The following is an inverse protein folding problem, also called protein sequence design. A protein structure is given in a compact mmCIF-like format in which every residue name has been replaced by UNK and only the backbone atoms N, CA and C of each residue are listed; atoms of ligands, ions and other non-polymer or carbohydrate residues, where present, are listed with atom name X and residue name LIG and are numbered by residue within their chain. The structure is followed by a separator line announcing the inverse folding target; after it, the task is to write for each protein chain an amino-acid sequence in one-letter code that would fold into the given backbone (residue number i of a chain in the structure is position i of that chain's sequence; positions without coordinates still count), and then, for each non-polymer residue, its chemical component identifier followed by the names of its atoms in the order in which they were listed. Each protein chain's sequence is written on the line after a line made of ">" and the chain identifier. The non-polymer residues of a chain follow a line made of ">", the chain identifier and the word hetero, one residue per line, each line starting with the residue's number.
data_IF_555470495308
#
_entry.id   IF_555470495308
#
_cell.length_a   1.000
_cell.length_b   1.000
_cell.length_c   1.000
_cell.angle_alpha   90.00
_cell.angle_beta   90.00
_cell.angle_gamma   90.00
#
_symmetry.space_group_name_H-M   'P 1'
#
loop_
_entity.id
_entity.type
_entity.pdbx_description
1 polymer ?
#
# COMPACT_ATOMS: atom_id res chain seq x y z
N UNK A 1 29.71 9.70 -17.14
CA UNK A 1 29.00 10.28 -16.02
C UNK A 1 27.77 9.86 -15.14
N UNK A 2 27.35 8.14 -15.40
CA UNK A 2 26.67 7.56 -14.95
C UNK A 2 27.34 7.49 -13.39
N UNK A 3 28.66 7.27 -13.00
CA UNK A 3 29.30 6.88 -12.13
C UNK A 3 29.00 7.85 -10.84
N UNK A 4 28.95 9.41 -11.19
CA UNK A 4 28.90 10.44 -10.28
C UNK A 4 27.55 10.39 -9.04
N UNK A 5 26.43 10.03 -9.98
CA UNK A 5 24.85 10.23 -9.40
C UNK A 5 25.10 9.06 -8.77
N UNK A 6 25.60 7.61 -8.44
CA UNK A 6 25.69 6.82 -7.87
C UNK A 6 25.85 6.96 -6.52
N UNK A 7 26.42 7.86 -5.99
CA UNK A 7 26.71 8.11 -4.45
C UNK A 7 26.07 9.46 -3.61
N UNK A 8 25.83 10.40 -5.06
CA UNK A 8 25.40 11.61 -5.08
C UNK A 8 24.24 11.91 -5.03
N UNK A 9 23.41 12.33 -4.06
CA UNK A 9 21.91 12.84 -4.42
C UNK A 9 21.73 13.98 -4.60
N UNK A 10 21.27 14.00 -6.13
CA UNK A 10 21.01 15.69 -6.04
C UNK A 10 19.26 15.59 -6.09
N UNK A 11 19.00 16.47 -6.60
CA UNK A 11 17.47 17.46 -6.07
C UNK A 11 17.00 16.95 -7.60
N UNK A 12 16.18 16.50 -7.69
CA UNK A 12 15.24 16.10 -8.71
C UNK A 12 13.75 16.14 -9.02
N UNK A 13 13.49 16.91 -7.55
CA UNK A 13 12.16 17.34 -7.79
C UNK A 13 12.34 18.38 -6.26
N UNK A 14 10.68 18.73 -6.38
CA UNK A 14 9.84 19.24 -5.18
C UNK A 14 8.60 18.72 -4.79
N UNK A 15 8.30 18.83 -3.57
CA UNK A 15 6.84 18.00 -3.54
C UNK A 15 5.99 18.78 -2.22
N UNK A 16 4.82 18.64 -2.77
CA UNK A 16 3.94 19.69 -1.36
C UNK A 16 2.87 18.35 -1.28
N UNK A 17 2.39 18.15 0.34
CA UNK A 17 1.41 17.03 0.86
C UNK A 17 0.46 17.97 1.62
N UNK A 18 -0.48 18.96 1.36
CA UNK A 18 -1.26 19.75 1.89
C UNK A 18 -0.01 21.18 2.03
N UNK A 19 0.12 21.61 2.89
CA UNK A 19 0.75 22.80 3.21
C UNK A 19 2.31 22.27 3.06
N UNK A 20 2.78 21.23 3.67
CA UNK A 20 4.33 20.81 3.89
C UNK A 20 4.63 20.49 2.56
N UNK A 21 6.00 21.71 1.67
CA UNK A 21 7.17 21.35 1.01
C UNK A 21 7.86 19.81 1.71
N UNK A 22 8.20 19.71 0.40
CA UNK A 22 9.95 18.24 0.45
C UNK A 22 10.37 18.59 -0.30
N UNK A 23 11.51 18.18 -0.81
CA UNK A 23 12.50 18.17 -1.52
C UNK A 23 12.62 16.26 -2.12
N UNK A 24 12.84 16.45 -3.29
CA UNK A 24 13.01 14.63 -4.04
C UNK A 24 14.53 14.59 -4.40
N UNK A 25 15.31 13.75 -3.62
CA UNK A 25 16.23 13.34 -4.24
C UNK A 25 16.28 11.99 -4.65
N UNK A 26 17.43 12.61 -5.96
CA UNK A 26 17.70 10.78 -7.03
C UNK A 26 18.87 10.48 -6.72
N UNK A 27 19.32 9.32 -6.98
CA UNK A 27 20.45 8.76 -6.55
C UNK A 27 20.55 7.81 -8.22
N UNK A 28 21.61 7.53 -8.65
CA UNK A 28 21.57 6.63 -10.17
C UNK A 28 22.27 5.08 -9.61
N UNK A 29 22.03 4.67 -8.38
CA UNK A 29 22.70 3.63 -7.60
C UNK A 29 21.54 2.32 -7.72
N UNK A 30 21.87 1.02 -8.14
CA UNK A 30 20.85 0.15 -7.70
C UNK A 30 20.51 -1.43 -6.40
N UNK A 31 20.19 -2.36 -6.22
CA UNK A 31 19.98 -2.69 -5.30
C UNK A 31 21.18 -3.50 -5.26
N UNK A 32 21.83 -3.98 -6.03
CA UNK A 32 23.56 -4.54 -5.72
C UNK A 32 24.80 -3.44 -5.60
N UNK A 33 24.37 -2.24 -5.62
CA UNK A 33 25.26 -1.02 -4.99
C UNK A 33 25.07 -0.85 -3.34
N UNK A 34 23.81 -1.45 -3.48
CA UNK A 34 23.50 -1.17 -1.36
C UNK A 34 24.42 -2.15 -0.97
N UNK A 35 24.46 -3.24 -1.23
CA UNK A 35 25.39 -4.25 -0.89
C UNK A 35 26.54 -3.95 -0.78
N UNK A 36 27.02 -3.07 -1.66
CA UNK A 36 28.53 -3.03 -1.32
C UNK A 36 29.37 -2.04 0.03
N UNK A 37 30.07 -2.18 0.53
CA UNK A 37 30.74 -2.18 1.91
C UNK A 37 30.81 0.14 1.84
N UNK A 38 30.09 0.21 2.66
CA UNK A 38 30.14 1.71 3.27
C UNK A 38 29.27 2.35 2.38
N UNK A 39 28.78 1.61 1.64
CA UNK A 39 27.76 3.01 -0.07
C UNK A 39 26.90 3.55 1.05
N UNK A 40 25.45 2.57 1.65
CA UNK A 40 24.69 2.73 2.58
C UNK A 40 25.18 4.33 3.80
N UNK A 41 26.21 4.02 4.50
CA UNK A 41 26.88 5.25 4.85
C UNK A 41 27.47 5.82 4.81
N UNK A 42 28.36 6.61 3.46
CA UNK A 42 28.23 7.46 2.51
C UNK A 42 27.67 8.27 2.07
N UNK A 43 26.56 7.40 1.53
CA UNK A 43 24.82 8.33 1.33
C UNK A 43 24.09 8.70 2.16
N UNK A 44 24.22 7.89 3.58
CA UNK A 44 23.61 8.50 4.51
C UNK A 44 24.19 9.67 5.48
N UNK A 45 25.28 9.84 5.55
CA UNK A 45 26.04 11.07 5.72
C UNK A 45 25.96 11.88 4.49
N UNK A 46 25.55 11.80 3.57
CA UNK A 46 25.81 12.82 2.17
C UNK A 46 24.11 13.53 2.30
N UNK A 47 23.37 12.60 2.96
CA UNK A 47 21.73 13.13 2.66
C UNK A 47 21.28 13.64 4.27
N UNK A 48 22.52 13.46 5.08
CA UNK A 48 22.46 13.97 6.81
C UNK A 48 22.82 15.45 6.29
N UNK A 49 24.01 15.48 5.61
CA UNK A 49 24.50 17.02 5.49
C UNK A 49 23.60 18.25 4.49
N UNK A 50 23.04 17.57 3.23
CA UNK A 50 21.69 18.24 2.82
C UNK A 50 20.71 18.74 3.58
N UNK A 51 20.66 17.57 4.44
CA UNK A 51 19.44 17.77 5.55
C UNK A 51 19.22 19.03 6.51
N UNK A 52 20.85 19.24 6.76
CA UNK A 52 21.51 20.43 8.18
C UNK A 52 21.42 22.11 6.99
N UNK A 53 21.92 21.79 6.12
CA UNK A 53 21.90 22.94 4.63
C UNK A 53 20.47 23.46 4.39
N UNK A 54 19.83 22.46 4.54
CA UNK A 54 18.06 22.81 4.12
C UNK A 54 17.66 23.41 5.48
N UNK A 55 18.00 22.75 6.51
CA UNK A 55 17.21 22.77 7.76
C UNK A 55 16.22 22.00 8.20
N UNK A 56 15.90 20.54 7.40
CA UNK A 56 15.18 19.63 7.93
C UNK A 56 15.44 18.62 8.72
N UNK A 57 15.17 18.38 9.84
CA UNK A 57 14.95 17.01 10.75
C UNK A 57 14.71 16.06 10.06
N UNK A 58 14.31 15.61 8.98
CA UNK A 58 13.37 14.64 8.61
C UNK A 58 13.83 13.71 6.94
N UNK A 59 14.57 13.22 7.13
CA UNK A 59 14.65 12.56 5.53
C UNK A 59 14.09 11.06 6.05
N UNK A 60 13.42 10.61 4.48
CA UNK A 60 13.17 9.41 4.24
C UNK A 60 13.56 9.01 2.99
N UNK A 61 13.76 7.95 3.31
CA UNK A 61 14.12 6.81 1.95
C UNK A 61 13.20 5.82 1.21
N UNK A 62 13.25 5.81 0.20
CA UNK A 62 11.80 5.14 -0.62
C UNK A 62 12.33 3.73 -0.57
N UNK A 63 11.59 3.09 -1.11
CA UNK A 63 11.48 1.57 -1.60
C UNK A 63 12.78 0.31 -0.15
N UNK A 64 13.84 -0.35 -0.24
CA UNK A 64 14.00 -1.36 -0.09
C UNK A 64 15.32 -0.85 0.60
N UNK A 65 16.20 0.85 0.76
CA UNK A 65 16.83 1.29 1.50
C UNK A 65 16.39 1.76 2.83
N UNK A 66 15.25 1.79 2.91
CA UNK A 66 14.95 1.94 4.40
C UNK A 66 15.02 0.42 5.12
N UNK A 67 14.92 -0.26 4.93
CA UNK A 67 14.85 -1.58 5.02
C UNK A 67 17.04 -1.67 5.20
N UNK A 68 16.89 -2.05 4.22
CA UNK A 68 19.14 -1.81 4.22
C UNK A 68 19.71 -0.86 5.05
N UNK A 69 19.45 0.14 5.41
CA UNK A 69 19.42 0.79 6.23
C UNK A 69 19.49 0.91 7.91
N UNK A 70 18.23 -0.19 7.59
CA UNK A 70 18.39 -0.88 9.12
C UNK A 70 19.31 -1.92 9.42
N UNK A 71 19.14 -2.58 8.99
CA UNK A 71 20.24 -4.09 8.57
C UNK A 71 21.32 -3.31 8.72
N UNK A 72 21.80 -2.52 8.04
CA UNK A 72 23.23 -1.87 8.37
C UNK A 72 23.43 -0.95 9.78
N UNK A 73 22.56 -0.71 10.81
CA UNK A 73 22.39 -0.14 11.91
C UNK A 73 22.74 1.46 11.43
N UNK A 74 22.10 1.69 10.54
CA UNK A 74 21.92 3.46 10.07
C UNK A 74 21.27 3.96 10.24
N UNK A 75 19.84 3.15 10.54
CA UNK A 75 18.91 3.51 11.15
C UNK A 75 18.27 3.32 11.98
N UNK A 76 17.58 3.89 13.02
CA UNK A 76 16.88 3.36 14.28
C UNK A 76 15.90 2.68 14.02
N UNK A 77 15.25 1.90 15.29
CA UNK A 77 14.48 1.11 15.12
C UNK A 77 12.83 1.81 15.46
N UNK A 78 13.24 3.07 16.41
CA UNK A 78 11.86 3.80 16.65
C UNK A 78 11.19 4.33 15.02
N UNK A 79 12.33 4.92 14.46
CA UNK A 79 12.03 5.52 12.35
C UNK A 79 11.47 4.30 11.99
N UNK A 80 12.12 3.58 12.05
CA UNK A 80 10.90 2.29 10.73
C UNK A 80 9.96 2.10 11.43
N UNK A 81 9.32 1.95 12.74
CA UNK A 81 8.77 1.70 13.42
C UNK A 81 7.38 2.55 13.07
N UNK A 82 7.93 3.81 13.37
CA UNK A 82 7.09 5.07 12.52
C UNK A 82 6.61 5.27 11.21
N UNK A 83 7.87 5.20 10.93
CA UNK A 83 7.13 4.87 9.09
C UNK A 83 6.16 3.66 8.90
N UNK A 84 6.62 2.62 9.38
CA UNK A 84 5.39 1.57 9.06
C UNK A 84 4.54 1.87 9.58
N UNK A 85 3.78 2.43 11.24
CA UNK A 85 2.83 2.22 11.24
C UNK A 85 2.32 3.48 10.58
N UNK A 86 3.31 5.01 10.06
CA UNK A 86 2.07 5.46 9.03
C UNK A 86 1.83 5.39 8.20
N UNK A 87 2.44 4.03 7.13
CA UNK A 87 1.99 3.59 6.03
C UNK A 87 0.53 3.05 6.58
N UNK A 88 0.70 2.03 7.61
CA UNK A 88 -0.41 1.20 7.70
C UNK A 88 -1.55 2.00 8.05
N UNK A 89 -1.07 3.43 8.68
CA UNK A 89 -2.84 4.39 8.68
C UNK A 89 -3.18 4.35 7.56
N UNK A 90 -1.98 4.51 6.50
CA UNK A 90 -2.46 4.94 5.38
C UNK A 90 -3.28 3.72 4.41
N UNK A 91 -3.00 2.81 4.69
CA UNK A 91 -3.99 1.48 4.14
C UNK A 91 -4.91 1.07 4.43
N UNK A 92 -5.11 1.49 6.10
CA UNK A 92 -6.35 1.36 6.95
C UNK A 92 -7.38 2.96 6.49
N UNK A 93 -6.74 3.50 6.18
CA UNK A 93 -7.58 4.54 5.53
C UNK A 93 -8.14 4.61 4.40
N UNK A 94 -7.49 3.89 3.65
CA UNK A 94 -7.69 3.16 2.07
C UNK A 94 -9.14 2.14 2.34
N UNK A 95 -8.55 0.99 3.20
CA UNK A 95 -9.49 0.24 3.83
C UNK A 95 -10.80 0.72 3.43
N UNK A 96 -10.98 1.63 4.48
CA UNK A 96 -12.53 2.75 4.58
C UNK A 96 -12.99 2.77 3.64
N UNK A 97 -12.37 3.47 2.89
CA UNK A 97 -12.78 4.77 1.70
C UNK A 97 -12.98 3.20 0.77
N UNK A 98 -12.57 2.04 0.61
CA UNK A 98 -12.77 1.42 -0.50
C UNK A 98 -14.56 0.59 -0.18
N UNK A 99 -14.59 0.80 1.14
CA UNK A 99 -15.79 0.02 1.74
C UNK A 99 -16.76 0.89 1.69
N UNK A 100 -16.79 2.56 2.07
CA UNK A 100 -17.21 3.20 1.65
C UNK A 100 -17.81 3.37 0.25
N UNK A 101 -16.86 3.31 -0.32
CA UNK A 101 -17.06 3.50 -2.21
C UNK A 101 -18.33 2.47 -2.95
N UNK A 102 -17.93 1.34 -1.87
CA UNK A 102 -18.33 -0.02 -2.78
C UNK A 102 -19.53 -0.48 -1.82
N UNK A 103 -19.83 -0.12 -0.83
CA UNK A 103 -20.74 -0.20 0.18
C UNK A 103 -20.83 -1.65 0.74
N UNK A 104 -19.17 -1.94 1.28
CA UNK A 104 -19.10 -3.27 2.15
C UNK A 104 -19.13 -3.18 3.33
N UNK A 105 -20.15 -4.02 3.47
CA UNK A 105 -20.46 -4.54 4.57
C UNK A 105 -19.09 -4.45 5.93
N UNK A 106 -19.30 -3.86 7.19
CA UNK A 106 -18.58 -4.17 8.24
C UNK A 106 -17.79 -5.72 8.69
N UNK A 107 -18.60 -6.49 8.35
CA UNK A 107 -18.30 -7.87 8.54
C UNK A 107 -17.44 -8.63 7.76
N UNK A 108 -17.49 -8.03 6.08
CA UNK A 108 -16.73 -8.49 5.11
C UNK A 108 -15.71 -8.80 5.79
N UNK A 109 -14.77 -9.93 5.44
CA UNK A 109 -13.35 -10.59 5.79
C UNK A 109 -12.34 -9.81 5.03
N UNK A 110 -11.27 -9.65 5.66
CA UNK A 110 -10.13 -9.00 5.43
C UNK A 110 -9.03 -10.43 5.54
N UNK A 111 -8.67 -10.49 4.21
CA UNK A 111 -7.22 -11.38 4.17
C UNK A 111 -6.51 -10.27 3.87
N UNK A 112 -5.47 -10.83 4.86
CA UNK A 112 -3.99 -9.44 4.62
C UNK A 112 -2.83 -10.11 4.73
N UNK A 113 -2.47 -10.21 3.14
CA UNK A 113 -1.43 -10.68 2.34
C UNK A 113 -0.21 -9.92 3.07
N UNK A 114 0.68 -10.65 3.66
CA UNK A 114 1.95 -9.48 4.14
C UNK A 114 2.18 -9.56 5.53
N UNK A 115 0.67 -10.08 6.42
CA UNK A 115 0.47 -9.67 7.90
C UNK A 115 1.51 -9.99 8.64
N UNK A 116 2.53 -10.81 8.70
CA UNK A 116 4.26 -10.69 9.54
C UNK A 116 5.03 -9.46 9.24
N UNK A 117 4.46 -8.78 8.00
CA UNK A 117 5.69 -7.65 7.48
C UNK A 117 5.38 -6.32 8.47
N UNK A 118 6.40 -5.71 8.62
CA UNK A 118 6.68 -4.21 8.96
C UNK A 118 5.55 -3.58 8.69
N UNK A 119 4.83 -3.28 7.50
CA UNK A 119 3.95 -2.60 7.43
C UNK A 119 2.22 -3.61 7.93
N UNK A 120 2.59 -4.85 7.76
CA UNK A 120 1.30 -5.68 7.53
C UNK A 120 0.97 -5.89 9.38
N UNK A 121 2.33 -5.37 10.01
CA UNK A 121 1.69 -6.03 11.68
C UNK A 121 1.25 -4.78 12.50
N UNK A 122 1.35 -3.66 12.16
CA UNK A 122 0.56 -2.56 12.61
C UNK A 122 -0.60 -2.33 11.71
N UNK A 123 -0.82 -2.71 10.72
CA UNK A 123 -2.26 -2.70 10.05
C UNK A 123 -2.93 -3.91 10.32
N UNK A 124 -2.77 -5.17 11.20
CA UNK A 124 -3.46 -6.19 11.77
C UNK A 124 -3.84 -5.51 12.89
N UNK A 125 -3.19 -4.76 13.78
CA UNK A 125 -3.94 -3.96 14.73
C UNK A 125 -4.72 -3.10 14.61
N UNK A 126 -4.53 -1.96 13.72
CA UNK A 126 -5.53 -0.87 13.80
C UNK A 126 -7.15 -1.62 13.12
N UNK A 127 -6.58 -2.84 12.09
CA UNK A 127 -8.04 -4.06 11.54
C UNK A 127 -8.63 -4.44 12.45
N UNK A 128 -7.50 -4.98 13.43
CA UNK A 128 -8.73 -5.69 14.60
C UNK A 128 -9.34 -4.85 15.61
N UNK A 129 -8.36 -3.55 16.08
CA UNK A 129 -9.21 -2.43 17.01
C UNK A 129 -10.69 -1.66 16.07
N UNK A 130 -10.41 -2.20 15.26
CA UNK A 130 -12.32 -1.39 14.11
C UNK A 130 -12.67 -2.82 13.63
N UNK A 131 -13.03 -4.03 14.64
CA UNK A 131 -13.59 -5.16 14.21
C UNK A 131 -13.37 -5.74 13.09
N UNK A 132 -12.57 -5.80 12.56
CA UNK A 132 -12.48 -6.71 11.33
C UNK A 132 -12.15 -8.13 11.43
N UNK A 133 -13.13 -9.14 10.67
CA UNK A 133 -12.45 -10.54 10.94
C UNK A 133 -11.43 -10.76 9.61
N UNK A 134 -10.24 -11.02 10.15
CA UNK A 134 -8.80 -11.02 9.39
C UNK A 134 -8.27 -12.12 9.42
N UNK A 135 -7.68 -12.33 8.26
CA UNK A 135 -7.05 -14.23 7.68
C UNK A 135 -5.53 -13.31 7.41
N UNK A 136 -4.95 -13.47 7.85
CA UNK A 136 -3.45 -13.53 7.88
C UNK A 136 -2.43 -14.14 6.85
N UNK A 137 -2.04 -14.00 5.70
CA UNK A 137 -1.10 -14.81 4.72
C UNK A 137 0.13 -14.07 4.22
N UNK A 138 1.10 -14.89 4.58
CA UNK A 138 2.48 -15.35 4.43
C UNK A 138 2.82 -15.80 3.47
N UNK A 139 4.53 -15.98 2.98
CA UNK A 139 4.75 -16.14 1.96
C UNK A 139 4.75 -17.83 1.67
N UNK A 140 4.74 -18.41 3.01
CA UNK A 140 4.09 -20.38 2.93
C UNK A 140 2.47 -20.27 2.81
N UNK A 141 1.72 -19.45 3.48
CA UNK A 141 0.85 -19.81 3.67
C UNK A 141 -0.28 -20.09 2.52
N UNK A 142 -1.24 -20.53 2.13
CA UNK A 142 -2.33 -21.04 1.34
C UNK A 142 -3.64 -19.62 1.87
N UNK A 143 -4.49 -19.82 0.96
CA UNK A 143 -5.52 -18.58 1.24
C UNK A 143 -6.61 -19.33 2.28
N UNK A 144 -7.55 -18.48 2.96
CA UNK A 144 -7.88 -19.31 3.78
C UNK A 144 -9.42 -20.05 3.36
N UNK A 145 -9.23 -21.32 3.12
CA UNK A 145 -10.37 -22.27 2.52
C UNK A 145 -11.46 -21.98 3.26
N UNK A 146 -11.62 -21.46 4.34
CA UNK A 146 -13.19 -21.44 5.60
C UNK A 146 -13.89 -19.72 4.96
N UNK A 147 -13.49 -19.17 3.70
CA UNK A 147 -14.13 -18.09 2.89
C UNK A 147 -13.66 -18.19 1.74
N UNK A 148 -13.26 -19.07 1.12
CA UNK A 148 -12.97 -19.21 -0.49
C UNK A 148 -14.72 -19.21 -0.79
N UNK A 149 -14.89 -18.43 -2.01
CA UNK A 149 -15.94 -18.27 -2.91
C UNK A 149 -16.95 -17.32 -2.25
N UNK A 150 -16.29 -17.10 -0.96
CA UNK A 150 -17.54 -15.25 -0.10
C UNK A 150 -16.85 -14.22 -0.66
N UNK A 151 -17.32 -13.14 -0.74
CA UNK A 151 -17.03 -11.66 -0.28
C UNK A 151 -15.64 -11.62 0.41
N UNK A 152 -14.70 -10.90 0.28
CA UNK A 152 -13.86 -10.81 0.84
C UNK A 152 -12.61 -9.43 0.04
N UNK A 153 -12.33 -8.70 1.10
CA UNK A 153 -11.36 -7.86 0.80
C UNK A 153 -9.79 -8.35 0.79
N UNK A 154 -8.84 -8.60 -0.59
CA UNK A 154 -7.64 -8.78 -0.22
C UNK A 154 -6.25 -7.61 -0.01
N UNK A 155 -5.70 -7.19 0.97
CA UNK A 155 -5.42 -6.25 1.36
C UNK A 155 -3.79 -6.36 1.15
N UNK A 156 -3.12 -6.24 -0.03
CA UNK A 156 -1.84 -6.35 -0.11
C UNK A 156 -0.69 -5.71 0.12
N UNK A 157 -0.39 -6.04 0.99
CA UNK A 157 1.06 -5.48 1.70
C UNK A 157 2.63 -6.18 2.02
N UNK A 158 2.69 -7.49 1.15
CA UNK A 158 3.39 -8.20 0.91
C UNK A 158 4.83 -7.54 0.00
N UNK A 159 5.58 -8.44 -0.17
CA UNK A 159 6.82 -8.01 -1.35
C UNK A 159 6.35 -8.56 -2.43
N UNK A 160 7.16 -7.57 -3.51
CA UNK A 160 6.78 -8.33 -4.86
C UNK A 160 6.68 -9.35 -5.41
N UNK A 161 5.59 -9.58 -6.04
CA UNK A 161 5.26 -11.04 -6.39
C UNK A 161 4.11 -12.06 -5.74
N UNK A 162 4.26 -11.34 -4.59
CA UNK A 162 3.37 -12.24 -3.55
C UNK A 162 1.83 -12.60 -4.14
N UNK A 163 1.48 -11.51 -5.07
CA UNK A 163 -0.01 -11.48 -5.15
C UNK A 163 0.21 -12.48 -6.33
N UNK A 164 0.71 -12.62 -7.15
CA UNK A 164 1.02 -13.12 -8.71
C UNK A 164 1.14 -14.51 -8.46
N UNK A 165 2.09 -15.00 -7.07
CA UNK A 165 2.29 -16.28 -7.02
C UNK A 165 0.91 -17.24 -6.24
N UNK A 166 -0.33 -16.27 -5.91
CA UNK A 166 -1.50 -17.04 -5.43
C UNK A 166 -2.60 -16.47 -6.26
N UNK A 167 -2.29 -16.22 -7.30
CA UNK A 167 -3.76 -15.85 -8.43
C UNK A 167 -4.35 -17.35 -8.64
N UNK A 168 -4.07 -18.33 -9.07
CA UNK A 168 -4.32 -19.26 -9.04
C UNK A 168 -5.90 -20.08 -7.48
N UNK A 169 -5.13 -19.22 -6.45
CA UNK A 169 -6.31 -19.49 -5.21
C UNK A 169 -7.33 -18.50 -5.35
N UNK A 170 -7.05 -17.46 -5.84
CA UNK A 170 -8.49 -16.32 -5.99
C UNK A 170 -9.47 -17.05 -6.78
N UNK A 171 -10.77 -16.23 -5.73
CA UNK A 171 -12.00 -16.95 -6.65
C UNK A 171 -12.57 -15.13 -6.65
N UNK A 172 -13.55 -15.66 -7.43
CA UNK A 172 -14.61 -14.44 -7.47
C UNK A 172 -15.49 -13.54 -6.24
N UNK A 173 -15.35 -12.56 -5.98
CA UNK A 173 -15.66 -11.80 -4.95
C UNK A 173 -14.25 -11.50 -4.18
N UNK A 174 -13.66 -11.53 -4.70
CA UNK A 174 -12.32 -10.73 -3.75
C UNK A 174 -12.33 -9.48 -4.37
N UNK A 175 -12.54 -8.46 -3.41
CA UNK A 175 -11.72 -6.77 -3.56
C UNK A 175 -10.59 -6.79 -3.40
N UNK A 176 -9.11 -6.51 -4.67
CA UNK A 176 -7.77 -6.31 -4.26
C UNK A 176 -7.83 -4.74 -3.78
N UNK A 177 -7.39 -4.43 -2.53
CA UNK A 177 -6.61 -3.23 -2.09
C UNK A 177 -4.93 -3.57 -2.05
N UNK A 178 -4.25 -2.97 -3.38
CA UNK A 178 -2.66 -2.97 -3.21
C UNK A 178 -2.12 -2.22 -2.74
N UNK A 179 -1.19 -2.39 -1.87
CA UNK A 179 -0.25 -1.20 -1.87
C UNK A 179 1.38 -1.29 -1.89
N UNK A 180 1.29 -3.39 -2.34
CA UNK A 180 2.61 -3.15 -3.03
C UNK A 180 2.96 -2.72 -4.09
N UNK A 181 4.49 -2.28 -4.48
CA UNK A 181 5.32 -1.73 -5.49
C UNK A 181 6.25 -3.05 -6.32
N UNK A 182 6.13 -3.26 -7.06
CA UNK A 182 5.11 -2.10 -8.66
C UNK A 182 3.83 -2.70 -8.63
N UNK A 183 2.90 -2.02 -9.17
CA UNK A 183 1.57 -1.81 -9.50
C UNK A 183 1.09 -3.66 -10.07
N UNK A 184 0.28 -4.41 -9.72
CA UNK A 184 0.44 -5.42 -11.09
C UNK A 184 0.57 -5.07 -12.33
N UNK A 185 1.03 -6.22 -13.16
CA UNK A 185 1.17 -5.46 -14.45
C UNK A 185 -0.09 -5.83 -15.39
N UNK A 186 0.10 -5.37 -16.68
CA UNK A 186 -1.13 -5.96 -17.34
C UNK A 186 -1.58 -6.68 -17.31
N UNK A 187 -0.76 -7.70 -17.86
CA UNK A 187 -0.74 -8.95 -17.99
C UNK A 187 -1.38 -9.83 -16.98
N UNK A 188 -1.03 -9.26 -15.33
CA UNK A 188 -2.25 -10.01 -13.95
C UNK A 188 -3.52 -9.16 -13.67
N UNK A 189 -3.40 -7.66 -14.62
CA UNK A 189 -4.65 -7.34 -14.56
C UNK A 189 -5.80 -7.53 -15.34
N UNK A 190 -5.72 -8.06 -16.47
CA UNK A 190 -6.29 -8.75 -17.34
C UNK A 190 -6.60 -10.52 -16.74
N UNK A 191 -5.51 -11.08 -16.10
CA UNK A 191 -6.40 -12.49 -15.47
C UNK A 191 -6.91 -12.46 -14.08
N UNK A 192 -6.98 -11.11 -13.66
CA UNK A 192 -8.24 -10.74 -12.08
C UNK A 192 -9.23 -10.68 -12.75
N UNK A 193 -9.55 -9.64 -14.15
CA UNK A 193 -10.31 -9.14 -14.63
C UNK A 193 -11.01 -10.44 -15.33
N UNK A 194 -10.56 -11.61 -15.50
CA UNK A 194 -10.93 -12.73 -16.09
C UNK A 194 -11.69 -13.80 -14.80
N UNK A 195 -11.01 -13.42 -13.64
CA UNK A 195 -12.19 -14.11 -12.35
C UNK A 195 -12.90 -13.08 -11.62
N UNK A 196 -13.21 -11.59 -12.56
CA UNK A 196 -14.61 -10.60 -11.95
C UNK A 196 -13.48 -9.77 -10.39
N UNK A 197 -12.16 -10.06 -10.48
CA UNK A 197 -11.58 -9.30 -9.05
C UNK A 197 -11.14 -8.01 -9.91
N UNK A 198 -11.80 -6.73 -9.27
CA UNK A 198 -11.68 -5.53 -8.90
C UNK A 198 -10.27 -5.21 -8.10
N UNK A 199 -9.54 -4.49 -8.95
CA UNK A 199 -8.28 -3.75 -8.40
C UNK A 199 -8.58 -2.52 -7.99
N UNK A 200 -7.94 -1.84 -7.08
CA UNK A 200 -7.53 -1.06 -6.23
C UNK A 200 -6.31 -0.87 -6.27
N UNK A 201 -5.63 0.53 -6.18
CA UNK A 201 -3.77 0.18 -5.90
C UNK A 201 -4.02 1.71 -5.16
N UNK A 202 -3.22 2.06 -3.78
CA UNK A 202 -2.77 2.64 -3.03
C UNK A 202 -1.37 3.34 -3.83
N UNK A 203 -1.55 4.47 -4.82
CA UNK A 203 -0.82 5.21 -5.46
C UNK A 203 -0.21 5.80 -4.23
N UNK A 204 -0.28 5.84 -2.74
CA UNK A 204 0.23 7.22 -2.47
C UNK A 204 -0.90 7.61 -1.65
N UNK A 205 -0.31 9.30 -1.20
CA UNK A 205 -1.72 10.31 -0.88
C UNK A 205 -1.76 10.84 -1.55
N UNK A 206 -2.43 11.85 -1.47
CA UNK A 206 -2.75 13.06 -2.09
C UNK A 206 -1.55 14.25 -1.77
N UNK A 207 -1.12 14.89 -2.66
CA UNK A 207 -0.42 15.71 -2.55
C UNK A 207 0.03 15.97 -4.35
N UNK A 208 1.14 16.96 -4.32
CA UNK A 208 1.99 17.92 -5.82
C UNK A 208 2.77 17.36 -5.90
N UNK A 209 3.83 16.66 -7.13
CA UNK A 209 5.14 16.82 -7.10
C UNK A 209 5.48 17.44 -8.56
N UNK A 210 6.90 17.82 -8.55
CA UNK A 210 7.17 18.84 -9.95
C UNK A 210 8.38 17.80 -9.95
N UNK A 211 9.32 17.06 -10.73
CA UNK A 211 8.39 16.70 -11.75
C UNK A 211 7.35 15.39 -11.28
N UNK A 212 6.08 15.35 -12.03
CA UNK A 212 5.09 14.26 -11.04
C UNK A 212 6.09 12.35 -11.00
N UNK A 213 5.43 12.02 -10.40
CA UNK A 213 6.22 10.84 -9.54
C UNK A 213 5.69 9.84 -10.77
N UNK A 214 6.29 8.94 -11.26
CA UNK A 214 5.88 8.03 -12.60
C UNK A 214 5.11 7.27 -12.21
N UNK A 215 4.65 6.44 -13.18
CA UNK A 215 3.72 5.23 -13.36
C UNK A 215 2.62 5.36 -12.42
N UNK A 216 2.53 4.47 -11.68
CA UNK A 216 1.37 4.16 -10.09
C UNK A 216 1.50 5.07 -9.21
N UNK A 217 2.17 5.71 -8.97
CA UNK A 217 2.60 7.36 -8.31
C UNK A 217 2.00 8.93 -8.94
N UNK A 218 1.83 8.42 -10.59
CA UNK A 218 1.54 9.50 -10.64
C UNK A 218 -0.07 10.52 -9.89
N UNK A 219 0.44 11.99 -9.59
CA UNK A 219 -0.72 12.74 -8.57
C UNK A 219 -1.04 12.21 -7.56
N UNK A 220 0.16 11.19 -6.49
CA UNK A 220 0.32 11.42 -5.60
C UNK A 220 1.76 11.70 -5.01
N UNK A 221 1.41 11.42 -3.69
CA UNK A 221 3.32 11.18 -2.80
C UNK A 221 3.33 9.60 -2.09
N UNK A 222 4.19 9.11 -3.05
CA UNK A 222 4.18 8.10 -2.17
C UNK A 222 4.29 8.11 -0.93
N UNK A 223 3.65 6.57 -0.59
CA UNK A 223 3.71 6.27 1.28
C UNK A 223 5.12 6.41 1.89
N UNK A 224 5.97 5.74 1.41
CA UNK A 224 7.35 6.34 1.85
C UNK A 224 7.98 7.44 2.00
N UNK A 225 7.45 8.30 1.32
CA UNK A 225 7.96 9.66 1.02
C UNK A 225 7.06 10.74 1.85
N UNK A 226 5.59 10.12 2.22
CA UNK A 226 5.20 11.07 2.88
C UNK A 226 5.15 11.78 3.75
N UNK A 227 4.78 13.02 4.32
CA UNK A 227 5.09 13.71 5.88
C UNK A 227 3.88 12.82 6.78
N UNK A 228 4.34 13.27 7.78
CA UNK A 228 3.86 12.61 9.14
C UNK A 228 3.00 13.56 9.81
N UNK A 229 2.16 14.24 9.24
CA UNK A 229 1.22 15.05 9.57
C UNK A 229 -0.04 14.59 10.02
N UNK A 230 -0.36 13.46 10.40
CA UNK A 230 -1.68 13.07 10.51
C UNK A 230 -2.93 13.10 9.41
N UNK A 231 -2.33 13.66 8.60
CA UNK A 231 -3.59 14.04 7.48
C UNK A 231 -3.42 13.40 5.63
N UNK A 232 -2.63 12.81 6.04
CA UNK A 232 -2.67 11.90 4.82
C UNK A 232 -3.94 11.05 4.05
N UNK A 233 -4.34 11.69 3.17
CA UNK A 233 -5.35 11.02 2.63
C UNK A 233 -4.90 10.42 1.75
N UNK A 234 -5.01 8.88 1.71
CA UNK A 234 -5.61 8.05 0.28
C UNK A 234 -5.48 7.98 -0.63
N UNK A 235 -4.28 8.16 -1.94
CA UNK A 235 -4.78 8.13 -3.43
C UNK A 235 -5.05 5.99 -3.57
N UNK A 236 -6.11 5.94 -3.83
CA UNK A 236 -6.24 5.05 -4.67
C UNK A 236 -7.08 5.48 -5.80
N UNK A 237 -6.51 4.40 -6.82
CA UNK A 237 -6.68 3.90 -8.43
C UNK A 237 -7.30 2.58 -8.43
N UNK A 238 -8.28 2.69 -9.21
CA UNK A 238 -9.22 1.32 -10.09
C UNK A 238 -8.12 1.45 -10.62
N UNK A 239 -7.70 -0.13 -10.73
CA UNK A 239 -6.55 -0.62 -11.99
C UNK A 239 -7.83 -1.45 -13.08
N UNK A 240 -8.43 -2.16 -12.56
CA UNK A 240 -9.49 -3.11 -13.60
C UNK A 240 -9.85 -2.24 -14.69
N UNK A 241 -10.83 -2.69 -15.24
CA UNK A 241 -12.04 -2.41 -16.50
C UNK A 241 -13.02 -1.34 -15.86
N UNK A 242 -13.39 -0.02 -16.31
CA UNK A 242 -14.79 0.61 -15.26
C UNK A 242 -15.67 -0.17 -15.52
N UNK A 243 -16.20 -1.10 -16.60
CA UNK A 243 -17.08 -2.13 -16.60
C UNK A 243 -17.52 -2.95 -15.23
N UNK A 244 -16.35 -3.83 -15.28
CA UNK A 244 -15.97 -4.52 -13.79
C UNK A 244 -16.48 -3.91 -12.35
N UNK A 245 -16.08 -2.53 -12.53
CA UNK A 245 -15.96 -2.06 -11.11
C UNK A 245 -18.17 -1.55 -11.27
N UNK A 246 -18.67 -1.09 -12.33
CA UNK A 246 -19.64 -1.05 -12.37
C UNK A 246 -20.84 -2.50 -12.25
N UNK A 247 -20.32 -3.57 -12.62
CA UNK A 247 -20.60 -5.12 -12.44
C UNK A 247 -20.53 -5.41 -10.92
N UNK A 248 -19.46 -4.93 -10.33
CA UNK A 248 -19.56 -5.55 -8.57
C UNK A 248 -20.07 -4.31 -8.05
N UNK A 249 -20.04 -2.97 -7.90
CA UNK A 249 -21.36 -1.82 -7.28
C UNK A 249 -22.39 -2.90 -7.52
N UNK A 250 -23.31 -2.99 -8.82
CA UNK A 250 -24.54 -3.60 -9.10
C UNK A 250 -24.80 -5.04 -7.95
N UNK A 251 -23.84 -5.84 -7.99
CA UNK A 251 -23.29 -6.90 -7.81
C UNK A 251 -23.65 -6.80 -5.81
N UNK A 252 -22.98 -5.90 -5.35
CA UNK A 252 -23.21 -5.78 -4.07
C UNK A 252 -24.23 -4.97 -3.63
N UNK A 253 -24.72 -4.17 -4.64
CA UNK A 253 -26.19 -3.65 -4.26
C UNK A 253 -27.16 -4.40 -3.80
N UNK A 254 -27.46 -5.35 -4.92
CA UNK A 254 -28.15 -6.47 -4.96
C UNK A 254 -28.38 -7.67 -4.18
N UNK A 255 -26.96 -7.72 -3.30
CA UNK A 255 -26.74 -8.59 -1.68
C UNK A 255 -27.13 -8.57 -1.11
N UNK A 256 -26.85 -6.65 -0.84
CA UNK A 256 -27.33 -5.88 0.31
C UNK A 256 -28.58 -6.14 0.48
N UNK A 257 -29.35 -5.44 -1.22
CA UNK A 257 -31.04 -5.34 -0.70
C UNK A 257 -31.51 -7.12 -0.34
N UNK A 258 -31.49 -7.58 -0.90
CA UNK A 258 -31.74 -9.47 -0.64
C UNK A 258 -31.71 -9.74 1.00
N UNK A 259 -30.18 -9.06 1.54
CA UNK A 259 -30.54 -8.86 3.23
C UNK A 259 -31.19 -8.17 4.20
N UNK A 260 -31.36 -7.34 3.79
CA UNK A 260 -32.37 -6.44 3.76
C UNK A 260 -33.48 -7.08 4.41
N UNK A 261 -34.42 -7.76 3.56
CA UNK A 261 -35.61 -8.29 3.45
C UNK A 261 -35.80 -9.44 4.19
N UNK A 262 -34.69 -10.60 4.44
CA UNK A 262 -34.61 -11.46 5.59
C UNK A 262 -34.27 -10.68 7.05
N UNK A 263 -34.30 -9.99 7.13
CA UNK A 263 -33.62 -9.37 8.60
C UNK A 263 -35.44 -8.83 9.10
N UNK A 264 -35.93 -8.54 8.56
CA UNK A 264 -37.67 -7.76 8.46
C UNK A 264 -38.25 -9.48 8.79
N UNK A 265 -38.59 -10.10 8.38
CA UNK A 265 -39.04 -11.73 8.46
C UNK A 265 -38.75 -12.53 9.74
N UNK A 266 -37.74 -12.36 9.76
CA UNK A 266 -37.28 -13.15 11.29
C UNK A 266 -37.91 -12.48 12.52
N UNK A 267 -37.86 -10.91 12.73
CA UNK A 267 -38.17 -9.96 13.62
C UNK A 267 -39.79 -10.38 13.99
N UNK A 268 -40.56 -10.99 12.80
CA UNK A 268 -42.09 -10.69 12.94
C UNK A 268 -42.23 -12.12 13.33
N UNK A 269 -41.68 -13.21 12.98
CA UNK A 269 -41.86 -14.46 13.22
C UNK A 269 -41.06 -15.07 14.80
N UNK A 270 -40.63 -14.45 15.94
CA UNK A 270 -40.06 -14.22 17.51
C UNK A 270 -41.09 -13.24 18.32
#
# INVERSE_FOLDING_TARGET
>A
MHHFFKHRPVVCGIYFQGTFPGLILGISATEEDFQQPGFLKDLKNKTDRIGLLIGTSTIRYAGLLSSEMHRQKLSTSPQLKSRSASISMVVFRAEKLLREELALDKKTPVILLGGGGSVGTPLKHLLNAAGRRIYIVDRNDSLPAAIQGKRAILIDVAHKGALEERVSELWSGIVILNEAYPSPTRAMLQKLERLKIPVFHLAGVRGFALPTFPHAYNGGIPCCGMNDNGDSVPLIKYLTSPLLRDQVIELIAKENAENCFDSDYQSIAA
#
